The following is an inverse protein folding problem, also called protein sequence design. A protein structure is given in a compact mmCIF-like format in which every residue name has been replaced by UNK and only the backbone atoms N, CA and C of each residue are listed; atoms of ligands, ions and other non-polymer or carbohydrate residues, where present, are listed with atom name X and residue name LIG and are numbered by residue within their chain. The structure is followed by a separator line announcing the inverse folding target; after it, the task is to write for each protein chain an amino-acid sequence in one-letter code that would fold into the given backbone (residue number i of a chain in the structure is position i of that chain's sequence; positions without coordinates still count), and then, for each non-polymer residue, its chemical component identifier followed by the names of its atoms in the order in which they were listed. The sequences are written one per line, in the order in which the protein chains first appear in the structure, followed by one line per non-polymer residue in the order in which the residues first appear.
data_IF_358673181993
#
_entry.id   IF_358673181993
#
_cell.length_a   1.000
_cell.length_b   1.000
_cell.length_c   1.000
_cell.angle_alpha   90.00
_cell.angle_beta   90.00
_cell.angle_gamma   90.00
#
_symmetry.space_group_name_H-M   'P 1'
#
loop_
_entity.id
_entity.type
_entity.pdbx_description
1 polymer ?
#
# COMPACT_ATOMS: atom_id res chain seq x y z
N UNK A 1 10.44 8.09 -10.95
CA UNK A 1 11.68 7.27 -10.77
C UNK A 1 11.43 6.62 -9.32
N UNK A 2 11.56 7.34 -8.08
CA UNK A 2 10.50 6.37 -6.74
C UNK A 2 9.61 5.10 -7.50
N UNK A 3 8.64 5.68 -7.95
CA UNK A 3 7.56 4.64 -8.61
C UNK A 3 7.92 3.41 -8.88
N UNK A 4 8.73 3.91 -10.27
CA UNK A 4 9.62 2.33 -10.60
C UNK A 4 10.03 1.96 -9.90
N UNK A 5 11.18 2.39 -9.11
CA UNK A 5 11.79 1.62 -7.80
C UNK A 5 10.93 0.78 -7.19
N UNK A 6 9.83 1.20 -6.72
CA UNK A 6 8.73 0.60 -5.88
C UNK A 6 7.80 -0.51 -6.83
N UNK A 7 8.09 -0.22 -7.58
CA UNK A 7 7.08 -1.52 -8.74
C UNK A 7 8.20 -2.78 -9.24
N UNK A 8 9.38 -2.40 -9.13
CA UNK A 8 10.31 -3.52 -8.91
C UNK A 8 10.62 -4.14 -8.03
N UNK A 9 10.76 -3.60 -6.86
CA UNK A 9 10.86 -4.34 -5.54
C UNK A 9 9.62 -5.31 -5.19
N UNK A 10 7.99 -4.72 -5.82
CA UNK A 10 7.50 -5.44 -5.37
C UNK A 10 7.10 -6.91 -6.23
N UNK A 11 7.36 -6.41 -7.38
CA UNK A 11 7.46 -7.64 -8.73
C UNK A 11 8.40 -8.08 -8.05
N UNK A 12 10.08 -8.41 -7.68
CA UNK A 12 10.87 -8.95 -7.13
C UNK A 12 10.24 -10.17 -6.14
N UNK A 13 9.22 -9.84 -4.97
CA UNK A 13 8.91 -10.31 -4.05
C UNK A 13 7.94 -11.21 -4.43
N UNK A 14 6.79 -10.77 -5.26
CA UNK A 14 5.74 -11.71 -5.58
C UNK A 14 6.65 -12.75 -6.57
N UNK A 15 7.49 -12.51 -7.36
CA UNK A 15 8.44 -13.49 -8.16
C UNK A 15 8.88 -14.51 -7.02
N UNK A 16 9.29 -13.73 -5.77
CA UNK A 16 10.35 -14.64 -4.78
C UNK A 16 8.84 -15.60 -4.02
N UNK A 17 7.70 -15.41 -3.56
CA UNK A 17 6.52 -15.78 -3.26
C UNK A 17 6.48 -16.83 -4.28
N UNK A 18 5.79 -16.89 -5.74
CA UNK A 18 5.46 -18.07 -6.74
C UNK A 18 6.78 -18.52 -6.82
N UNK A 19 8.11 -18.37 -6.77
CA UNK A 19 9.10 -19.16 -6.74
C UNK A 19 9.10 -20.20 -5.51
N UNK A 20 9.16 -19.74 -4.42
CA UNK A 20 8.83 -20.52 -3.35
C UNK A 20 7.62 -21.44 -3.10
N UNK A 21 6.78 -21.04 -3.81
CA UNK A 21 5.41 -22.03 -3.68
C UNK A 21 5.41 -23.14 -4.70
N UNK A 22 6.11 -22.83 -5.97
CA UNK A 22 6.14 -23.78 -6.62
C UNK A 22 7.40 -24.51 -6.82
N UNK A 23 8.57 -23.99 -6.15
CA UNK A 23 9.72 -24.42 -6.12
C UNK A 23 9.52 -25.43 -4.95
N UNK A 24 9.46 -25.00 -3.66
CA UNK A 24 8.72 -25.76 -2.49
C UNK A 24 7.46 -27.28 -2.56
N UNK A 25 6.56 -26.53 -3.40
CA UNK A 25 5.57 -27.75 -3.83
C UNK A 25 6.58 -29.00 -4.79
N UNK A 26 6.89 -28.43 -5.36
CA UNK A 26 7.99 -29.70 -6.12
C UNK A 26 8.65 -30.19 -5.55
N UNK A 27 9.79 -29.91 -4.81
CA UNK A 27 10.95 -30.39 -3.72
C UNK A 27 9.96 -31.54 -3.16
N UNK A 28 8.99 -31.33 -2.10
CA UNK A 28 8.07 -31.94 -1.33
C UNK A 28 7.53 -33.23 -2.29
N UNK A 29 6.56 -32.75 -3.27
CA UNK A 29 6.18 -33.65 -4.31
C UNK A 29 7.30 -34.85 -4.32
N UNK A 30 8.70 -34.75 -4.59
CA UNK A 30 9.39 -35.72 -4.91
C UNK A 30 10.00 -36.53 -3.11
N UNK A 31 10.08 -35.43 -2.24
CA UNK A 31 10.52 -36.05 -1.07
C UNK A 31 9.55 -36.89 -0.22
N UNK A 32 8.75 -36.75 -0.38
CA UNK A 32 7.50 -37.09 0.17
C UNK A 32 6.83 -37.90 -0.80
N UNK A 33 6.21 -39.45 -0.22
CA UNK A 33 5.21 -40.12 -0.59
C UNK A 33 4.00 -40.36 -0.51
N UNK A 34 2.84 -41.00 -1.15
CA UNK A 34 1.30 -41.12 -0.70
C UNK A 34 0.47 -40.31 -1.28
N UNK A 35 0.00 -38.87 -0.59
CA UNK A 35 -0.80 -37.91 -1.53
C UNK A 35 -0.27 -36.83 -1.87
N UNK A 36 1.24 -36.43 -1.79
CA UNK A 36 2.18 -35.47 -1.41
C UNK A 36 2.52 -36.14 -3.45
N UNK A 37 1.99 -37.59 -3.71
CA UNK A 37 2.97 -37.68 -4.88
C UNK A 37 2.37 -36.83 -6.46
N UNK A 38 1.03 -36.55 -6.08
CA UNK A 38 0.87 -35.69 -6.96
C UNK A 38 0.40 -34.21 -6.55
N UNK A 39 1.63 -33.83 -7.51
CA UNK A 39 1.87 -32.17 -7.80
C UNK A 39 0.92 -31.29 -7.35
N UNK A 40 0.00 -31.50 -7.23
CA UNK A 40 -1.33 -30.43 -7.53
C UNK A 40 -1.59 -30.16 -5.85
N UNK A 41 -1.47 -31.51 -5.15
CA UNK A 41 -1.82 -31.95 -3.94
C UNK A 41 -1.14 -31.08 -2.82
N UNK A 42 0.77 -31.31 -3.64
CA UNK A 42 1.82 -30.63 -3.01
C UNK A 42 1.45 -29.23 -2.96
N UNK A 43 1.15 -28.59 -4.36
CA UNK A 43 1.09 -27.12 -4.38
C UNK A 43 0.13 -26.62 -3.38
N UNK A 44 -0.99 -27.33 -3.42
CA UNK A 44 -2.12 -27.24 -2.26
C UNK A 44 -1.51 -26.78 -0.91
N UNK A 45 -0.92 -28.21 -0.08
CA UNK A 45 -0.21 -27.65 0.93
C UNK A 45 1.01 -26.67 1.06
N UNK A 46 1.57 -26.53 -0.02
CA UNK A 46 2.66 -25.31 0.13
C UNK A 46 1.83 -23.98 0.10
N UNK A 47 0.97 -23.75 -0.90
CA UNK A 47 0.04 -22.78 -0.62
C UNK A 47 -0.86 -22.53 0.63
N UNK A 48 -0.80 -23.37 1.88
CA UNK A 48 -2.06 -23.08 2.70
C UNK A 48 -0.70 -23.14 3.97
N UNK A 49 0.12 -23.77 3.78
CA UNK A 49 1.39 -23.42 4.91
C UNK A 49 2.00 -22.68 4.88
N UNK A 50 2.08 -22.00 3.66
CA UNK A 50 3.14 -20.36 3.35
C UNK A 50 1.98 -19.69 4.15
N UNK A 51 0.87 -19.45 3.95
CA UNK A 51 -0.03 -18.78 4.26
C UNK A 51 -0.71 -18.83 5.55
N UNK A 52 0.01 -19.89 6.67
CA UNK A 52 -0.31 -19.96 7.79
C UNK A 52 -1.96 -20.57 7.79
N UNK A 53 -2.77 -20.65 6.77
CA UNK A 53 -4.18 -21.15 7.24
C UNK A 53 -3.48 -22.73 8.15
N UNK A 54 -2.84 -23.99 7.23
CA UNK A 54 -2.94 -24.87 7.79
C UNK A 54 -4.16 -25.60 8.51
N UNK A 55 -4.98 -26.00 7.60
CA UNK A 55 -6.06 -26.76 6.57
C UNK A 55 -5.71 -28.56 8.16
N UNK A 56 -4.36 -29.10 8.50
CA UNK A 56 -4.05 -29.99 8.83
C UNK A 56 -4.43 -31.37 8.31
N UNK A 57 -5.13 -31.64 6.76
CA UNK A 57 -5.20 -32.50 5.74
C UNK A 57 -4.09 -33.02 5.36
N UNK A 58 -3.18 -32.58 5.30
CA UNK A 58 -1.71 -32.80 4.63
C UNK A 58 -0.73 -32.23 5.47
N UNK A 59 0.47 -33.40 5.93
CA UNK A 59 1.35 -33.05 6.04
C UNK A 59 2.50 -34.29 6.16
N UNK A 60 3.89 -33.65 6.32
CA UNK A 60 5.22 -34.59 5.93
C UNK A 60 5.27 -35.08 6.92
N UNK A 61 5.74 -36.57 7.03
CA UNK A 61 6.03 -37.43 7.23
C UNK A 61 7.34 -37.72 7.72
N UNK A 62 8.08 -37.68 6.62
CA UNK A 62 9.18 -37.92 6.54
C UNK A 62 9.96 -36.68 7.16
N UNK A 63 11.64 -37.32 7.86
CA UNK A 63 12.66 -36.25 8.35
C UNK A 63 12.63 -35.16 7.74
N UNK A 64 12.81 -35.53 6.28
CA UNK A 64 13.69 -34.54 5.03
C UNK A 64 12.63 -33.70 4.67
N UNK A 65 11.40 -33.70 4.68
CA UNK A 65 10.07 -33.05 4.59
C UNK A 65 10.02 -32.35 5.79
N UNK A 66 9.47 -32.64 6.98
CA UNK A 66 9.62 -32.03 7.55
C UNK A 66 10.73 -30.72 8.23
N UNK A 67 12.13 -30.72 7.29
CA UNK A 67 13.17 -29.81 7.66
C UNK A 67 12.66 -29.49 6.18
N UNK A 68 12.52 -29.41 5.45
CA UNK A 68 11.89 -28.70 3.99
C UNK A 68 10.37 -27.85 4.58
N UNK A 69 9.93 -28.58 4.96
CA UNK A 69 8.47 -27.62 5.34
C UNK A 69 8.66 -26.55 6.32
N UNK A 70 9.72 -26.44 7.76
CA UNK A 70 10.05 -25.72 8.20
C UNK A 70 10.84 -24.41 7.50
N UNK A 71 11.55 -24.74 6.52
CA UNK A 71 12.51 -23.68 5.59
C UNK A 71 10.99 -23.13 4.33
N UNK A 72 10.13 -23.75 4.11
CA UNK A 72 8.88 -22.94 3.12
C UNK A 72 8.37 -22.33 4.48
N UNK A 73 7.69 -22.63 5.53
CA UNK A 73 7.39 -21.76 6.64
C UNK A 73 7.93 -20.50 7.21
N UNK A 74 9.32 -20.74 7.41
CA UNK A 74 10.35 -19.20 7.40
C UNK A 74 9.94 -18.23 6.06
N UNK A 75 10.05 -19.15 4.65
CA UNK A 75 10.03 -18.25 3.91
C UNK A 75 8.67 -17.61 3.59
N UNK A 76 7.76 -18.02 3.75
CA UNK A 76 6.35 -17.73 4.03
C UNK A 76 5.68 -16.28 4.17
N UNK A 77 6.19 -17.06 5.86
CA UNK A 77 6.19 -15.57 6.79
C UNK A 77 6.85 -14.27 6.89
N UNK A 78 7.90 -14.49 6.14
CA UNK A 78 8.87 -13.17 5.82
C UNK A 78 8.28 -12.90 4.42
N UNK A 79 8.63 -13.43 3.65
CA UNK A 79 8.09 -12.70 1.93
C UNK A 79 6.54 -11.88 2.74
N UNK A 80 5.35 -12.47 3.60
CA UNK A 80 3.98 -12.27 3.87
C UNK A 80 4.42 -10.57 4.26
N UNK A 81 5.38 -10.48 5.30
CA UNK A 81 5.37 -9.74 6.18
C UNK A 81 5.93 -8.56 5.34
N UNK A 82 6.97 -9.23 4.23
CA UNK A 82 7.50 -7.79 3.20
C UNK A 82 6.69 -7.57 2.41
N UNK A 83 5.30 -7.91 1.67
CA UNK A 83 4.25 -7.62 1.09
C UNK A 83 3.90 -6.56 1.69
N UNK A 84 3.26 -6.79 3.36
CA UNK A 84 2.29 -6.41 4.31
C UNK A 84 3.19 -4.92 4.55
N UNK A 85 4.34 -4.90 4.67
CA UNK A 85 5.36 -3.76 5.00
C UNK A 85 5.42 -2.51 3.69
N UNK A 86 5.29 -3.04 2.51
CA UNK A 86 5.61 -2.49 1.30
C UNK A 86 4.15 -1.87 1.20
N UNK A 87 3.12 -2.23 1.22
CA UNK A 87 1.54 -2.16 1.36
C UNK A 87 1.56 -0.95 2.07
N UNK A 88 1.89 -1.36 3.62
CA UNK A 88 1.62 -0.20 4.43
C UNK A 88 2.49 0.57 3.98
N UNK A 89 3.61 0.93 3.63
CA UNK A 89 4.60 2.05 3.64
C UNK A 89 3.95 2.67 2.23
N UNK A 90 3.06 2.05 1.41
CA UNK A 90 2.54 2.99 -0.01
C UNK A 90 1.53 4.55 0.54
N UNK A 91 0.87 3.52 1.33
CA UNK A 91 -0.28 4.13 2.47
C UNK A 91 0.07 5.12 3.07
N UNK A 92 0.90 5.03 3.88
CA UNK A 92 1.61 6.34 4.70
C UNK A 92 2.66 7.34 3.72
N UNK A 93 3.57 6.48 3.04
CA UNK A 93 3.72 7.59 1.89
C UNK A 93 2.84 8.74 1.41
N UNK A 94 1.59 7.91 0.77
CA UNK A 94 0.64 8.56 0.47
C UNK A 94 0.40 10.01 0.90
N UNK A 95 -0.22 9.35 1.89
CA UNK A 95 -0.49 10.68 3.09
C UNK A 95 0.28 10.99 3.46
N UNK A 96 1.42 11.33 3.77
CA UNK A 96 2.20 12.01 4.39
C UNK A 96 2.51 12.90 2.91
N UNK A 97 2.50 12.47 1.45
CA UNK A 97 2.92 13.61 0.39
C UNK A 97 1.80 14.19 0.10
N UNK A 98 0.36 13.78 0.78
CA UNK A 98 -0.68 14.38 0.60
C UNK A 98 -0.90 15.67 1.47
N UNK A 99 -0.32 15.50 2.83
CA UNK A 99 -0.38 16.55 3.98
C UNK A 99 0.69 17.60 3.92
N UNK A 100 1.37 17.09 2.78
CA UNK A 100 2.91 18.37 2.68
C UNK A 100 2.59 18.62 1.12
N UNK A 101 1.36 18.84 0.62
CA UNK A 101 1.01 19.60 -0.58
C UNK A 101 1.33 18.98 -1.49
N UNK A 102 2.47 17.52 -1.79
CA UNK A 102 2.77 17.44 -3.03
C UNK A 102 2.26 16.39 -3.61
N UNK A 103 0.91 15.99 -3.46
CA UNK A 103 0.22 15.28 -3.70
C UNK A 103 -0.12 15.48 -5.28
N UNK A 104 -0.71 14.71 -5.88
CA UNK A 104 -1.62 14.87 -7.27
C UNK A 104 -2.86 15.85 -7.40
N UNK A 105 -3.35 16.34 -7.67
CA UNK A 105 -4.53 16.62 -7.80
C UNK A 105 -5.55 15.88 -8.80
N UNK A 106 -6.00 15.16 -8.67
CA UNK A 106 -6.88 14.41 -10.09
C UNK A 106 -8.07 14.98 -9.65
N UNK A 107 -8.72 16.02 -9.07
CA UNK A 107 -10.11 17.16 -9.42
C UNK A 107 -10.38 17.35 -10.82
N UNK A 108 -11.65 17.11 -11.39
CA UNK A 108 -11.83 17.81 -12.25
C UNK A 108 -12.92 19.10 -11.90
N UNK A 109 -13.44 20.17 -12.39
CA UNK A 109 -14.04 21.23 -11.65
C UNK A 109 -13.66 21.35 -10.55
N UNK A 110 -12.68 22.23 -10.23
CA UNK A 110 -12.37 22.54 -8.54
C UNK A 110 -12.07 24.23 -8.70
N UNK A 111 -12.29 24.57 -7.25
CA UNK A 111 -12.25 25.87 -7.02
C UNK A 111 -10.93 25.92 -6.65
N UNK A 112 -9.77 26.74 -6.99
CA UNK A 112 -8.49 27.00 -6.73
C UNK A 112 -8.55 28.43 -6.28
N UNK A 113 -7.84 28.12 -4.18
CA UNK A 113 -7.74 29.45 -3.60
C UNK A 113 -6.52 29.61 -3.63
N UNK A 114 -5.39 30.54 -4.10
CA UNK A 114 -4.08 30.89 -4.24
C UNK A 114 -4.26 31.89 -2.78
N UNK A 115 -3.07 31.91 -2.17
CA UNK A 115 -2.74 32.35 -0.90
C UNK A 115 -3.17 31.91 0.38
N UNK A 116 -3.08 32.73 1.47
CA UNK A 116 -3.53 32.71 3.08
C UNK A 116 -3.29 33.36 3.44
N UNK A 117 -4.75 33.56 4.32
CA UNK A 117 -4.99 34.87 5.09
C UNK A 117 -5.54 34.38 6.39
N UNK A 118 -5.60 34.90 7.54
CA UNK A 118 -6.31 34.68 8.58
C UNK A 118 -8.03 34.21 8.65
N UNK A 119 -8.47 34.65 7.71
CA UNK A 119 -10.17 34.39 7.68
C UNK A 119 -10.08 33.30 6.74
N UNK A 120 -9.22 32.78 6.33
CA UNK A 120 -9.15 30.81 5.25
C UNK A 120 -10.27 30.30 5.56
N UNK A 121 -10.55 29.94 7.14
CA UNK A 121 -11.68 29.31 7.47
C UNK A 121 -13.40 29.77 7.21
N UNK A 122 -13.30 31.16 7.01
CA UNK A 122 -14.54 31.54 7.04
C UNK A 122 -14.71 31.16 5.13
N UNK A 123 -13.98 31.30 4.33
CA UNK A 123 -13.73 31.66 3.32
C UNK A 123 -14.43 30.04 2.47
N UNK A 124 -13.85 28.79 3.47
CA UNK A 124 -13.98 27.71 2.81
C UNK A 124 -15.20 27.61 3.54
N UNK A 125 -15.60 27.57 4.72
CA UNK A 125 -17.21 27.71 5.21
C UNK A 125 -18.24 28.19 4.20
N UNK A 126 -18.14 29.42 3.45
CA UNK A 126 -18.99 29.97 2.51
C UNK A 126 -19.47 28.95 1.38
N UNK A 127 -17.85 29.03 0.67
CA UNK A 127 -18.37 28.01 -0.16
C UNK A 127 -18.76 26.77 -0.38
N UNK A 128 -18.32 25.96 1.07
CA UNK A 128 -19.17 24.51 1.29
C UNK A 128 -20.71 25.07 1.34
N UNK A 129 -21.64 25.95 2.16
CA UNK A 129 -22.49 26.29 1.78
C UNK A 129 -23.03 26.15 1.15
N UNK A 130 -22.69 27.47 -0.17
CA UNK A 130 -23.01 27.21 -1.29
C UNK A 130 -22.82 26.25 -2.10
N UNK A 131 -22.29 25.34 -2.12
CA UNK A 131 -22.42 24.52 -3.01
C UNK A 131 -21.67 23.50 -2.55
N UNK A 132 -22.61 21.85 -1.97
CA UNK A 132 -22.34 21.12 -1.33
C UNK A 132 -21.45 20.27 -1.61
N UNK A 133 -21.06 20.06 -2.99
CA UNK A 133 -19.99 18.96 -3.51
C UNK A 133 -18.92 20.03 -3.97
N UNK A 134 -18.66 20.79 -3.64
CA UNK A 134 -17.17 21.92 -4.63
C UNK A 134 -16.23 21.00 -3.69
N UNK A 135 -15.40 21.01 -4.62
CA UNK A 135 -13.79 20.36 -4.70
C UNK A 135 -13.34 21.77 -5.10
N UNK A 136 -12.24 21.72 -3.88
CA UNK A 136 -11.37 22.90 -3.10
C UNK A 136 -10.11 22.71 -3.29
N UNK A 137 -9.17 23.27 -4.40
CA UNK A 137 -7.58 23.20 -4.57
C UNK A 137 -7.02 24.39 -3.49
N UNK A 138 -6.28 24.34 -2.43
CA UNK A 138 -5.43 25.51 -1.63
C UNK A 138 -3.97 25.36 -2.37
N UNK A 139 -3.53 26.08 -2.96
CA UNK A 139 -1.80 26.89 -3.11
C UNK A 139 -1.43 27.84 -2.16
N UNK A 140 -0.73 27.00 -1.65
CA UNK A 140 -0.13 28.26 -0.59
C UNK A 140 1.48 27.88 -0.01
N UNK A 141 2.13 28.68 0.49
CA UNK A 141 3.47 28.25 1.04
C UNK A 141 3.54 28.39 2.57
N UNK A 142 2.82 27.97 2.88
CA UNK A 142 2.18 28.45 5.03
C UNK A 142 2.79 26.67 5.62
N UNK A 143 3.24 27.26 6.66
CA UNK A 143 3.35 25.94 7.46
C UNK A 143 2.69 24.70 7.47
N UNK A 144 3.35 23.31 7.07
CA UNK A 144 2.57 21.76 7.05
C UNK A 144 1.74 22.14 8.33
N UNK A 145 1.99 22.62 9.96
CA UNK A 145 1.36 22.45 11.08
C UNK A 145 -0.42 23.32 10.99
N UNK A 146 -0.24 24.35 10.11
CA UNK A 146 -1.03 25.48 10.16
C UNK A 146 -2.15 24.71 8.71
N UNK A 147 -1.80 24.33 7.93
CA UNK A 147 -2.75 23.72 6.72
C UNK A 147 -3.21 23.04 7.42
N UNK A 148 -2.49 21.88 7.80
CA UNK A 148 -2.99 20.76 8.54
C UNK A 148 -4.32 20.74 9.75
N UNK A 149 -3.83 22.00 10.49
CA UNK A 149 -5.44 22.32 11.30
C UNK A 149 -6.35 22.74 10.13
N UNK A 150 -6.34 23.78 9.48
CA UNK A 150 -7.64 23.46 8.60
C UNK A 150 -8.28 22.81 7.69
N UNK A 151 -7.70 21.84 7.06
CA UNK A 151 -7.59 20.50 6.49
C UNK A 151 -8.56 19.51 7.61
N UNK A 152 -7.99 19.53 8.54
CA UNK A 152 -8.82 18.53 9.58
C UNK A 152 -10.32 19.65 10.21
N UNK A 153 -10.37 21.02 10.04
CA UNK A 153 -11.80 21.71 10.02
C UNK A 153 -12.74 20.77 9.22
N UNK A 154 -12.54 20.29 8.06
CA UNK A 154 -13.04 20.34 7.12
C UNK A 154 -12.97 19.10 6.56
N UNK A 155 -12.41 18.20 7.81
CA UNK A 155 -12.42 16.67 7.03
C UNK A 155 -13.33 15.88 5.66
N UNK A 156 -14.59 16.32 6.60
CA UNK A 156 -16.10 16.07 5.61
C UNK A 156 -15.79 16.10 4.06
N UNK A 157 -15.36 17.56 3.37
CA UNK A 157 -14.94 18.18 2.74
C UNK A 157 -14.03 17.67 1.91
N UNK A 158 -13.90 17.97 0.22
CA UNK A 158 -13.04 17.49 -1.21
C UNK A 158 -12.08 18.58 -0.55
N UNK A 159 -11.31 18.81 -0.15
CA UNK A 159 -10.18 20.07 0.17
C UNK A 159 -9.07 19.00 -0.31
N UNK A 160 -8.16 19.66 -1.13
CA UNK A 160 -6.79 19.41 -1.23
C UNK A 160 -5.70 20.43 -1.05
N UNK A 161 -4.68 20.22 -0.96
CA UNK A 161 -3.25 21.66 -0.88
C UNK A 161 -2.47 20.80 -1.48
N UNK A 162 -1.52 22.27 -2.32
CA UNK A 162 -0.36 22.26 -2.96
C UNK A 162 0.50 22.88 -1.96
N UNK A 163 1.56 22.64 -2.04
CA UNK A 163 2.40 23.64 -1.41
C UNK A 163 3.45 24.14 -2.83
N UNK A 164 2.98 25.65 -2.79
CA UNK A 164 3.54 25.92 -4.03
C UNK A 164 3.90 27.71 -3.74
N UNK A 165 4.74 28.20 -4.39
CA UNK A 165 4.16 29.68 -5.01
C UNK A 165 3.97 29.96 -6.07
N UNK A 166 2.49 30.64 -5.85
CA UNK A 166 1.70 30.83 -7.00
C UNK A 166 1.82 32.69 -7.66
N UNK A 167 3.22 32.96 -7.45
CA UNK A 167 3.42 33.91 -8.08
C UNK A 167 4.34 33.73 -8.90
N UNK A 168 5.21 32.41 -9.04
CA UNK A 168 5.88 32.27 -9.98
C UNK A 168 6.12 31.10 -10.99
N UNK A 169 6.29 31.43 -12.54
CA UNK A 169 5.68 30.92 -13.93
C UNK A 169 6.00 29.51 -13.78
N UNK A 170 6.29 28.85 -12.32
CA UNK A 170 6.94 27.88 -12.82
C UNK A 170 6.22 26.35 -11.76
N UNK A 171 4.96 26.26 -11.57
CA UNK A 171 3.94 25.36 -11.11
C UNK A 171 3.59 24.60 -11.91
#
# INVERSE_FOLDING_TARGET
MFEQLKRNNLFKVILGIMSTWVIGGLIISIIEGGEFSNFGNSLWWAIVTMTTVGYGDMSPTTGLGRFLAIIIMFCGISLIAVVTGTISSIFTTKRIMEGKGLGNITFNNHTLICGWNSNINNLISSLIEKEKNINIVLINNQNEDTVNSTLSAFENSSIKYIKGDFSIDSI
#
